data_IF_161190817273
#
_entry.id   IF_161190817273
#
_cell.length_a   1.000
_cell.length_b   1.000
_cell.length_c   1.000
_cell.angle_alpha   90.00
_cell.angle_beta   90.00
_cell.angle_gamma   90.00
#
_symmetry.space_group_name_H-M   'P 1'
#
loop_
_entity.id
_entity.type
_entity.pdbx_description
1 polymer ?
#
# COMPACT_ATOMS: atom_id res chain seq x y z
N UNK A 1 -6.53 -10.50 10.24
CA UNK A 1 -6.84 -11.21 11.51
C UNK A 1 -6.56 -12.73 11.45
N UNK A 2 -6.33 -13.75 11.99
CA UNK A 2 -5.42 -14.46 12.49
C UNK A 2 -5.74 -15.64 11.61
N UNK A 3 -6.64 -15.47 10.50
CA UNK A 3 -7.01 -16.17 9.18
C UNK A 3 -5.94 -15.77 7.94
N UNK A 4 -5.54 -14.45 8.02
CA UNK A 4 -4.97 -13.84 7.14
C UNK A 4 -3.08 -14.12 7.36
N UNK A 5 -2.65 -14.35 9.00
CA UNK A 5 -1.54 -14.74 8.75
C UNK A 5 -1.12 -16.57 8.10
N UNK A 6 -2.31 -16.93 8.40
CA UNK A 6 -2.33 -18.62 8.02
C UNK A 6 -2.02 -18.45 6.86
N UNK A 7 -3.27 -18.28 5.97
CA UNK A 7 -3.36 -17.62 4.14
C UNK A 7 -1.55 -17.25 3.90
N UNK A 8 -1.09 -16.26 4.24
CA UNK A 8 0.34 -15.84 3.94
C UNK A 8 1.13 -16.84 4.12
N UNK A 9 1.25 -17.21 5.33
CA UNK A 9 2.05 -18.21 5.58
C UNK A 9 2.54 -19.82 4.93
N UNK A 10 0.95 -19.61 4.24
CA UNK A 10 0.42 -21.40 3.51
C UNK A 10 1.02 -20.97 2.29
N UNK A 11 0.53 -19.81 1.45
CA UNK A 11 1.46 -19.52 0.15
C UNK A 11 2.87 -18.93 0.59
N UNK A 12 3.86 -18.56 1.52
CA UNK A 12 4.93 -18.45 1.60
C UNK A 12 5.41 -20.19 1.37
N UNK A 13 5.09 -21.67 2.02
CA UNK A 13 5.20 -22.94 1.99
C UNK A 13 4.73 -23.30 0.81
N UNK A 14 4.09 -23.13 0.01
CA UNK A 14 3.79 -23.58 -1.29
C UNK A 14 4.74 -23.59 -2.23
N UNK A 15 5.37 -21.85 -2.55
CA UNK A 15 5.83 -21.38 -3.47
C UNK A 15 7.67 -21.65 -2.70
N UNK A 16 7.98 -21.72 -1.92
CA UNK A 16 8.98 -22.19 -1.30
C UNK A 16 9.03 -23.37 -1.50
N UNK A 17 8.29 -25.00 -1.57
CA UNK A 17 8.01 -25.88 -1.99
C UNK A 17 8.37 -26.37 -3.03
N UNK A 18 7.76 -25.44 -4.50
CA UNK A 18 8.55 -25.32 -5.39
C UNK A 18 9.60 -25.52 -5.95
N UNK A 19 9.90 -24.21 -5.12
CA UNK A 19 11.66 -23.43 -5.59
C UNK A 19 12.45 -24.75 -5.26
N UNK A 20 12.24 -25.43 -3.99
CA UNK A 20 13.37 -26.06 -3.51
C UNK A 20 13.09 -28.04 -4.13
N UNK A 21 12.13 -28.09 -4.46
CA UNK A 21 11.84 -29.23 -5.01
C UNK A 21 12.51 -29.83 -6.06
N UNK A 22 13.30 -29.42 -6.87
CA UNK A 22 14.40 -29.48 -7.88
C UNK A 22 16.37 -29.84 -7.73
N UNK A 23 16.31 -28.90 -6.47
CA UNK A 23 17.61 -28.23 -5.48
C UNK A 23 18.54 -30.04 -5.34
N UNK A 24 19.82 -29.71 -5.83
CA UNK A 24 20.70 -31.60 -5.58
C UNK A 24 21.31 -30.33 -4.00
N UNK A 25 21.03 -29.32 -4.28
CA UNK A 25 22.02 -28.91 -2.32
C UNK A 25 20.51 -28.82 -1.50
N UNK A 26 21.37 -28.51 -0.44
CA UNK A 26 20.05 -28.11 0.82
C UNK A 26 20.01 -26.54 1.07
N UNK A 27 18.16 -26.13 0.21
CA UNK A 27 18.31 -24.90 -0.19
C UNK A 27 17.25 -24.60 0.94
N UNK A 28 16.98 -22.96 0.64
CA UNK A 28 15.94 -22.67 1.45
C UNK A 28 15.21 -21.00 0.32
N UNK A 29 14.05 -20.96 0.98
CA UNK A 29 13.65 -19.97 0.49
C UNK A 29 13.60 -18.45 1.40
N UNK A 30 14.27 -17.83 1.05
CA UNK A 30 14.37 -16.14 1.88
C UNK A 30 13.52 -15.24 1.07
N UNK A 31 12.50 -14.32 2.16
CA UNK A 31 11.91 -13.49 1.25
C UNK A 31 11.97 -12.19 2.55
N UNK A 32 12.50 -11.29 1.27
CA UNK A 32 12.54 -9.95 1.57
C UNK A 32 11.56 -9.33 1.77
N UNK A 33 10.99 -8.84 3.14
CA UNK A 33 10.09 -7.54 3.40
C UNK A 33 10.30 -6.12 3.75
N UNK A 34 9.35 -5.17 3.60
CA UNK A 34 10.05 -3.91 3.77
C UNK A 34 10.35 -3.63 4.90
N UNK A 35 9.49 -3.87 5.93
CA UNK A 35 9.26 -3.40 7.30
C UNK A 35 8.67 -2.42 7.55
N UNK A 36 8.46 -1.71 8.67
CA UNK A 36 7.90 -0.35 8.93
C UNK A 36 8.51 -0.32 10.43
N UNK A 37 8.22 1.39 10.90
CA UNK A 37 8.67 2.17 12.00
C UNK A 37 7.01 1.92 12.55
N UNK A 38 5.77 1.52 12.26
CA UNK A 38 4.93 1.30 12.61
C UNK A 38 4.47 -0.35 13.62
N UNK A 39 3.40 0.10 14.38
CA UNK A 39 3.49 -1.31 15.40
C UNK A 39 3.28 -2.50 14.59
N UNK A 40 1.92 -2.59 13.58
CA UNK A 40 1.86 -3.32 12.37
C UNK A 40 3.62 -4.23 11.96
N UNK A 41 4.78 -3.75 12.42
CA UNK A 41 5.94 -4.57 12.44
C UNK A 41 5.68 -5.74 12.84
N UNK A 42 4.95 -6.16 14.18
CA UNK A 42 4.83 -7.14 14.47
C UNK A 42 4.31 -8.34 14.06
N UNK A 43 3.72 -8.20 12.18
CA UNK A 43 3.18 -9.45 11.39
C UNK A 43 4.58 -9.69 10.75
N UNK A 44 5.36 -9.35 10.74
CA UNK A 44 6.57 -9.93 9.93
C UNK A 44 7.03 -10.88 10.60
N UNK A 45 7.51 -10.50 12.32
CA UNK A 45 7.96 -11.39 13.37
C UNK A 45 7.12 -12.37 13.77
N UNK A 46 5.59 -12.14 13.30
CA UNK A 46 4.43 -13.54 13.52
C UNK A 46 4.59 -14.32 12.37
N UNK A 47 4.78 -13.87 11.30
CA UNK A 47 4.85 -15.02 9.94
C UNK A 47 6.05 -15.27 10.02
N UNK A 48 7.22 -15.26 10.44
CA UNK A 48 8.55 -15.63 10.46
C UNK A 48 8.59 -16.61 11.41
N UNK A 49 7.71 -16.28 12.81
CA UNK A 49 7.87 -17.45 13.61
C UNK A 49 6.92 -18.92 13.44
N UNK A 50 5.63 -18.59 12.72
CA UNK A 50 4.92 -19.67 12.18
C UNK A 50 5.57 -20.48 11.11
N UNK A 51 6.91 -20.08 10.26
CA UNK A 51 7.35 -20.23 9.17
C UNK A 51 8.62 -21.11 10.12
N UNK A 52 9.13 -21.04 11.03
CA UNK A 52 10.12 -21.50 11.47
C UNK A 52 9.74 -22.61 11.87
N UNK A 53 8.87 -22.94 12.71
CA UNK A 53 7.60 -23.98 13.04
C UNK A 53 7.44 -25.23 11.91
N UNK A 54 8.10 -24.93 10.94
CA UNK A 54 7.36 -25.97 9.87
C UNK A 54 8.84 -26.99 9.40
N UNK A 55 8.56 -27.55 8.67
CA UNK A 55 9.62 -28.69 8.32
C UNK A 55 10.23 -27.80 6.79
N UNK A 56 9.52 -27.21 6.37
CA UNK A 56 9.85 -26.31 4.65
C UNK A 56 10.84 -25.17 5.59
N UNK A 57 11.99 -24.68 4.59
CA UNK A 57 12.89 -23.91 5.02
C UNK A 57 12.68 -22.65 4.24
N UNK A 58 11.78 -22.07 5.06
CA UNK A 58 11.45 -20.78 4.82
C UNK A 58 11.26 -19.91 5.57
N UNK A 59 12.07 -18.33 5.19
CA UNK A 59 12.71 -17.31 5.93
C UNK A 59 12.28 -16.11 5.88
N UNK A 60 11.68 -15.33 6.78
CA UNK A 60 11.25 -13.74 6.01
C UNK A 60 12.47 -12.87 7.16
N UNK A 61 12.98 -11.96 6.73
CA UNK A 61 13.30 -10.58 7.21
C UNK A 61 12.71 -9.49 6.16
N UNK A 62 13.72 -8.57 6.85
CA UNK A 62 13.06 -6.89 6.66
C UNK A 62 14.35 -5.78 6.68
N UNK A 63 14.23 -5.07 5.50
CA UNK A 63 15.14 -4.18 5.10
C UNK A 63 15.02 -3.20 6.17
N UNK A 64 13.95 -2.75 6.76
CA UNK A 64 13.38 -1.78 7.67
C UNK A 64 12.84 -2.38 9.16
N UNK A 65 13.60 -2.87 10.40
CA UNK A 65 13.34 -3.51 11.33
C UNK A 65 13.72 -5.08 11.99
N UNK A 66 12.98 -5.47 12.59
CA UNK A 66 13.27 -6.80 12.74
C UNK A 66 12.25 -7.96 12.26
N UNK A 67 12.38 -8.92 11.90
CA UNK A 67 13.70 -9.54 11.84
C UNK A 67 14.73 -8.70 10.70
N UNK A 68 16.28 -8.79 11.62
CA UNK A 68 17.49 -8.69 10.61
C UNK A 68 17.86 -9.44 9.18
N UNK A 69 18.59 -9.16 8.15
CA UNK A 69 19.27 -9.88 7.37
C UNK A 69 20.31 -10.94 7.99
N UNK A 70 21.14 -9.94 9.40
CA UNK A 70 21.87 -10.98 9.82
C UNK A 70 20.99 -11.90 10.95
N UNK A 71 20.07 -11.50 11.61
CA UNK A 71 19.56 -13.05 12.16
C UNK A 71 18.80 -14.26 11.53
N UNK A 72 18.51 -13.59 10.33
CA UNK A 72 18.48 -14.33 9.26
C UNK A 72 19.90 -15.24 8.69
N UNK A 73 20.40 -14.98 8.36
CA UNK A 73 22.34 -15.38 8.18
C UNK A 73 22.45 -16.57 9.21
N UNK A 74 22.77 -16.05 10.56
CA UNK A 74 22.48 -16.86 11.43
C UNK A 74 21.85 -18.35 11.11
N UNK A 75 20.52 -18.16 11.13
CA UNK A 75 19.47 -19.50 11.11
C UNK A 75 19.88 -20.17 10.08
N UNK A 76 19.82 -19.66 8.48
CA UNK A 76 20.48 -20.26 7.38
C UNK A 76 21.58 -21.30 7.76
N UNK A 77 22.92 -20.58 8.06
CA UNK A 77 24.22 -21.13 8.47
C UNK A 77 23.95 -22.64 9.75
N UNK A 78 23.25 -22.17 10.80
CA UNK A 78 22.66 -23.35 11.58
C UNK A 78 22.33 -24.33 11.17
N UNK A 79 21.38 -24.48 9.83
CA UNK A 79 20.74 -25.23 9.30
C UNK A 79 21.23 -25.63 7.99
N UNK A 80 22.75 -25.05 8.09
CA UNK A 80 23.37 -25.38 7.14
C UNK A 80 22.65 -25.52 5.00
N UNK A 81 22.37 -24.29 5.13
CA UNK A 81 21.78 -24.12 4.10
C UNK A 81 23.31 -23.81 3.08
N UNK A 82 22.89 -23.84 1.46
CA UNK A 82 24.20 -23.53 0.67
C UNK A 82 23.07 -23.32 -0.26
N UNK A 83 22.12 -22.95 -0.57
CA UNK A 83 21.27 -22.51 -1.77
C UNK A 83 20.09 -21.92 -1.50
N UNK A 84 19.90 -20.52 -1.86
CA UNK A 84 19.13 -19.36 -1.76
C UNK A 84 18.10 -19.48 -2.67
N UNK A 85 16.71 -19.29 -2.31
CA UNK A 85 15.84 -18.77 -3.45
C UNK A 85 15.23 -17.24 -2.74
N UNK A 86 16.08 -16.51 -3.12
CA UNK A 86 15.76 -14.87 -3.10
C UNK A 86 13.91 -14.15 -3.82
N UNK A 87 13.28 -13.77 -2.53
CA UNK A 87 12.09 -13.18 -3.03
C UNK A 87 11.71 -11.91 -2.50
N UNK A 88 11.03 -11.31 -3.02
CA UNK A 88 10.18 -10.01 -2.53
C UNK A 88 9.19 -10.32 -2.01
N UNK A 89 8.93 -9.82 0.28
CA UNK A 89 7.62 -10.07 -0.03
C UNK A 89 7.34 -8.70 0.11
N UNK A 90 6.76 -8.07 -1.02
CA UNK A 90 6.41 -6.82 -1.44
C UNK A 90 5.50 -6.91 -2.49
N UNK A 91 4.07 -6.14 -2.51
CA UNK A 91 2.96 -6.62 -3.02
C UNK A 91 3.74 -6.40 -4.92
N UNK A 92 4.15 -5.49 -5.19
CA UNK A 92 5.00 -5.20 -6.28
C UNK A 92 6.06 -5.28 -6.44
N UNK A 93 6.91 -6.22 -6.59
CA UNK A 93 8.49 -5.99 -6.98
C UNK A 93 8.84 -4.72 -7.78
N UNK A 94 9.18 -3.65 -6.89
CA UNK A 94 9.45 -2.31 -7.05
C UNK A 94 11.12 -1.88 -7.15
N UNK A 95 11.43 -0.68 -6.79
CA UNK A 95 12.58 0.15 -6.53
C UNK A 95 13.31 -1.19 -5.72
N UNK A 96 12.50 -1.51 -4.14
CA UNK A 96 13.17 -2.07 -3.59
C UNK A 96 13.78 -3.31 -3.61
N UNK A 97 13.09 -4.16 -4.40
CA UNK A 97 13.34 -5.35 -5.07
C UNK A 97 14.80 -5.11 -5.84
N UNK A 98 14.47 -4.57 -6.71
CA UNK A 98 15.22 -4.15 -7.97
C UNK A 98 16.88 -3.70 -7.37
N UNK A 99 16.37 -3.08 -6.33
CA UNK A 99 17.87 -2.22 -6.03
C UNK A 99 18.39 -2.88 -4.43
N UNK A 100 17.58 -2.84 -3.19
CA UNK A 100 17.97 -3.59 -2.07
C UNK A 100 17.60 -4.80 -2.18
N UNK A 101 17.24 -5.78 -2.55
CA UNK A 101 17.44 -6.94 -2.75
C UNK A 101 17.99 -7.71 -3.86
N UNK A 102 17.91 -6.83 -5.30
CA UNK A 102 18.63 -8.24 -6.51
C UNK A 102 20.13 -6.83 -7.08
N UNK A 103 20.28 -5.66 -6.35
CA UNK A 103 21.06 -4.75 -6.93
C UNK A 103 22.25 -5.11 -6.81
N UNK A 104 23.07 -5.37 -8.25
CA UNK A 104 24.25 -6.05 -8.75
C UNK A 104 25.58 -5.30 -8.60
N UNK A 105 25.19 -4.07 -8.26
CA UNK A 105 26.48 -3.25 -8.29
C UNK A 105 26.41 -2.96 -6.67
N UNK A 106 25.03 -2.76 -5.99
CA UNK A 106 25.43 -2.58 -4.68
C UNK A 106 25.68 -3.44 -3.85
N UNK A 107 26.87 -3.09 -3.19
CA UNK A 107 27.51 -4.14 -2.09
C UNK A 107 26.44 -3.95 -1.20
N UNK A 108 25.88 -3.39 -0.28
CA UNK A 108 24.64 -3.68 0.65
C UNK A 108 23.41 -4.56 0.39
N UNK A 109 23.30 -4.50 -1.18
CA UNK A 109 22.03 -5.84 -1.87
C UNK A 109 22.22 -6.83 -1.15
N UNK A 110 20.60 -7.48 -0.60
CA UNK A 110 20.59 -8.66 0.06
C UNK A 110 21.34 -9.99 -0.83
N UNK A 111 21.42 -9.45 -2.29
CA UNK A 111 22.04 -10.42 -3.42
C UNK A 111 23.63 -10.36 -2.77
N UNK A 112 24.15 -9.58 -2.78
CA UNK A 112 25.52 -9.33 -2.34
C UNK A 112 26.11 -10.22 -1.19
N UNK A 113 25.24 -9.61 0.02
CA UNK A 113 25.47 -9.66 1.28
C UNK A 113 25.80 -11.36 1.27
N UNK A 114 24.49 -11.74 0.85
CA UNK A 114 23.98 -13.73 0.90
C UNK A 114 25.29 -14.19 0.43
N UNK A 115 25.41 -13.93 -1.22
CA UNK A 115 26.99 -14.35 -1.92
C UNK A 115 27.99 -14.28 -1.41
N UNK A 116 28.33 -13.11 -0.48
CA UNK A 116 29.50 -12.54 0.24
C UNK A 116 29.45 -13.74 1.43
N UNK A 117 28.83 -14.16 2.11
CA UNK A 117 28.24 -15.40 3.01
C UNK A 117 27.97 -16.52 3.04
N UNK A 118 28.71 -16.64 1.28
CA UNK A 118 28.85 -18.10 0.49
C UNK A 118 27.82 -18.94 0.43
N UNK A 119 26.80 -18.31 0.08
CA UNK A 119 25.58 -18.71 -0.27
C UNK A 119 25.51 -18.56 -1.81
N UNK A 120 24.98 -19.94 -2.92
CA UNK A 120 24.45 -19.52 -3.74
C UNK A 120 22.90 -19.15 -4.00
N UNK A 121 22.67 -18.07 -4.52
CA UNK A 121 21.53 -16.69 -4.56
C UNK A 121 20.88 -17.21 -6.47
N UNK A 122 20.02 -17.47 -6.04
CA UNK A 122 18.83 -17.66 -6.89
C UNK A 122 17.60 -16.42 -6.72
N UNK A 123 17.58 -15.57 -8.11
CA UNK A 123 16.93 -14.28 -7.20
C UNK A 123 15.50 -14.53 -7.90
N UNK A 124 14.39 -14.27 -7.61
CA UNK A 124 13.05 -14.26 -8.57
C UNK A 124 12.13 -12.53 -8.12
N UNK A 125 11.71 -12.05 -8.94
CA UNK A 125 11.28 -10.98 -9.10
C UNK A 125 9.67 -11.07 -8.83
N UNK A 126 9.24 -11.86 -8.64
CA UNK A 126 7.52 -11.71 -8.58
C UNK A 126 7.19 -11.62 -6.88
N UNK A 127 6.27 -10.31 -7.40
CA UNK A 127 5.73 -9.66 -6.15
C UNK A 127 5.02 -10.22 -5.99
N UNK A 128 4.41 -10.64 -4.30
CA UNK A 128 3.31 -11.36 -3.92
C UNK A 128 1.96 -11.04 -4.75
N UNK A 129 1.54 -9.84 -5.26
CA UNK A 129 0.56 -9.55 -5.24
C UNK A 129 0.41 -10.21 -6.81
N UNK A 130 1.19 -10.57 -7.76
CA UNK A 130 1.15 -11.84 -8.68
C UNK A 130 1.07 -13.03 -8.70
N UNK A 131 0.67 -13.60 -7.73
CA UNK A 131 0.41 -14.72 -7.35
C UNK A 131 -1.17 -14.87 -7.48
N UNK A 132 -1.95 -15.84 -8.11
CA UNK A 132 -3.76 -15.88 -8.07
C UNK A 132 -4.39 -16.22 -7.00
N UNK A 133 -3.98 -16.66 -6.18
CA UNK A 133 -4.26 -16.88 -4.52
C UNK A 133 -4.34 -15.89 -3.32
N UNK A 134 -3.53 -14.62 -3.91
CA UNK A 134 -3.03 -13.40 -3.29
C UNK A 134 -4.54 -12.62 -3.80
N UNK A 135 -4.84 -12.49 -5.30
CA UNK A 135 -5.38 -11.81 -5.80
C UNK A 135 -6.65 -12.37 -5.97
N UNK A 136 -7.07 -13.40 -5.80
CA UNK A 136 -8.26 -14.43 -5.03
C UNK A 136 -9.14 -13.41 -3.50
N UNK A 137 -7.56 -13.85 -2.51
CA UNK A 137 -8.06 -12.81 -1.09
C UNK A 137 -8.11 -12.05 -1.47
N UNK A 138 -8.00 -11.09 -1.94
CA UNK A 138 -8.50 -9.36 -2.25
C UNK A 138 -9.96 -9.68 -2.23
N UNK A 139 -10.24 -10.51 -3.64
CA UNK A 139 -11.83 -10.39 -3.63
C UNK A 139 -12.72 -10.53 -3.47
N UNK A 140 -12.04 -11.56 -2.52
CA UNK A 140 -12.68 -12.42 -1.23
C UNK A 140 -13.27 -11.38 -0.08
N UNK A 141 -11.92 -10.61 0.74
CA UNK A 141 -12.06 -9.80 1.49
C UNK A 141 -12.63 -8.60 0.93
N UNK A 142 -12.82 -8.47 -0.47
CA UNK A 142 -13.98 -6.97 -1.03
C UNK A 142 -15.32 -7.67 -0.68
N UNK A 143 -15.45 -8.99 -1.43
CA UNK A 143 -16.64 -10.11 -1.21
C UNK A 143 -17.59 -9.38 0.13
N UNK A 144 -16.30 -9.72 0.99
CA UNK A 144 -16.78 -9.94 2.63
C UNK A 144 -17.46 -8.03 3.23
N UNK A 145 -16.49 -7.81 2.94
CA UNK A 145 -16.55 -6.38 3.18
C UNK A 145 -17.97 -5.96 2.71
N UNK A 146 -18.55 -6.09 1.20
CA UNK A 146 -19.19 -5.71 0.80
C UNK A 146 -20.94 -6.07 1.56
N UNK A 147 -20.46 -7.62 1.70
CA UNK A 147 -21.86 -8.22 2.58
C UNK A 147 -21.60 -7.56 3.90
N UNK A 148 -21.10 -7.38 4.85
CA UNK A 148 -20.98 -7.07 5.72
C UNK A 148 -21.79 -5.38 5.78
N UNK A 149 -21.15 -4.67 5.13
CA UNK A 149 -21.78 -3.82 4.98
C UNK A 149 -23.47 -3.51 4.53
N UNK A 150 -23.63 -4.62 3.71
CA UNK A 150 -25.35 -5.03 3.02
C UNK A 150 -26.04 -5.39 4.71
N UNK A 151 -25.44 -6.04 5.18
CA UNK A 151 -25.87 -6.65 6.76
C UNK A 151 -26.16 -5.91 7.84
N UNK A 152 -25.67 -4.72 7.68
CA UNK A 152 -25.43 -3.22 8.32
C UNK A 152 -26.37 -2.64 8.04
N UNK A 153 -26.68 -2.77 6.58
CA UNK A 153 -28.15 -1.89 6.12
C UNK A 153 -27.33 -0.71 5.09
N UNK A 154 -26.39 -0.70 5.14
CA UNK A 154 -25.39 0.69 5.08
C UNK A 154 -25.54 0.59 3.11
N UNK A 155 -25.54 -0.44 2.53
CA UNK A 155 -25.42 -0.42 1.39
C UNK A 155 -26.90 -0.91 1.03
N UNK A 156 -28.25 -1.12 1.37
CA UNK A 156 -29.49 -1.61 1.09
C UNK A 156 -30.21 -0.34 1.84
N UNK A 157 -30.09 0.76 2.47
CA UNK A 157 -30.55 2.00 2.07
C UNK A 157 -30.60 2.72 0.72
N UNK A 158 -31.78 2.52 0.21
CA UNK A 158 -32.23 3.25 -0.91
C UNK A 158 -32.70 4.49 0.06
N UNK A 159 -32.01 4.81 0.47
CA UNK A 159 -32.18 6.41 0.84
C UNK A 159 -32.12 6.96 0.01
N UNK A 160 -33.26 7.95 -0.46
CA UNK A 160 -32.99 8.62 -1.46
C UNK A 160 -31.66 9.55 -1.25
N UNK A 161 -30.74 9.61 -1.41
CA UNK A 161 -29.58 10.58 -0.74
C UNK A 161 -30.07 12.03 -1.76
N UNK A 162 -31.12 12.45 -0.48
CA UNK A 162 -31.43 13.98 -0.64
C UNK A 162 -30.28 15.18 0.06
N UNK A 163 -29.07 15.02 -0.97
CA UNK A 163 -27.86 14.76 -0.81
C UNK A 163 -26.87 14.80 -1.97
N UNK A 164 -25.80 16.00 -2.11
CA UNK A 164 -24.71 15.55 -2.97
C UNK A 164 -24.08 14.06 -3.12
N UNK A 165 -22.89 14.02 -3.92
CA UNK A 165 -21.90 13.17 -3.30
C UNK A 165 -20.27 13.64 -3.62
N UNK A 166 -19.74 12.75 -2.74
CA UNK A 166 -18.21 12.81 -2.31
C UNK A 166 -17.46 12.11 -3.20
N UNK A 167 -16.38 12.59 -4.10
CA UNK A 167 -15.68 12.07 -4.74
C UNK A 167 -14.03 12.38 -4.74
N UNK A 168 -13.56 11.54 -4.17
CA UNK A 168 -11.71 11.08 -4.33
C UNK A 168 -11.15 11.26 -6.13
N UNK A 169 -10.38 12.25 -5.91
CA UNK A 169 -9.82 12.46 -8.00
C UNK A 169 -8.33 12.45 -7.70
N UNK A 170 -8.24 11.13 -7.97
CA UNK A 170 -6.61 11.09 -8.51
C UNK A 170 -6.14 11.37 -9.66
N UNK A 171 -4.61 12.88 -9.67
CA UNK A 171 -4.67 13.21 -10.87
C UNK A 171 -3.39 12.52 -11.14
N UNK A 172 -3.19 11.91 -11.45
CA UNK A 172 -1.72 10.67 -11.79
C UNK A 172 -0.97 10.94 -11.26
N UNK A 173 0.51 11.17 -11.97
CA UNK A 173 1.65 11.33 -11.67
C UNK A 173 2.51 12.73 -11.72
N UNK A 174 1.77 13.87 -12.48
CA UNK A 174 2.03 15.23 -12.09
C UNK A 174 1.94 15.88 -13.24
N UNK A 175 1.48 15.22 -14.68
CA UNK A 175 1.38 15.44 -16.02
C UNK A 175 -0.36 15.61 -16.08
N UNK A 176 -1.08 16.74 -16.73
CA UNK A 176 -2.29 16.70 -16.60
C UNK A 176 -3.05 16.24 -18.05
N UNK A 177 -1.74 15.61 -19.03
CA UNK A 177 -1.95 14.62 -20.13
C UNK A 177 -2.12 12.88 -19.51
N UNK A 178 -2.02 13.24 -18.13
CA UNK A 178 -1.86 11.52 -17.61
C UNK A 178 -3.18 10.90 -16.60
N UNK A 179 -3.97 12.46 -16.63
CA UNK A 179 -4.93 11.89 -16.05
C UNK A 179 -6.24 11.00 -16.60
N UNK A 180 -6.59 10.26 -15.88
CA UNK A 180 -7.33 9.43 -16.33
C UNK A 180 -8.83 10.18 -17.02
N UNK A 181 -9.45 9.52 -17.81
CA UNK A 181 -10.69 10.15 -19.13
C UNK A 181 -12.38 10.09 -18.02
N UNK A 182 -11.78 8.85 -16.50
CA UNK A 182 -13.05 8.72 -15.41
C UNK A 182 -12.60 10.06 -14.42
N UNK A 183 -11.15 10.62 -14.08
CA UNK A 183 -11.35 11.91 -13.26
C UNK A 183 -11.57 12.94 -14.18
N UNK A 184 -11.11 13.30 -15.38
CA UNK A 184 -11.90 14.43 -16.00
C UNK A 184 -13.21 14.71 -16.03
N UNK A 185 -14.34 13.42 -16.93
CA UNK A 185 -15.41 13.66 -16.53
C UNK A 185 -15.50 13.76 -15.37
N UNK A 186 -15.67 13.28 -14.22
CA UNK A 186 -15.53 13.43 -12.59
C UNK A 186 -15.61 15.18 -12.46
N UNK A 187 -14.71 15.55 -12.73
CA UNK A 187 -14.28 16.95 -12.33
C UNK A 187 -15.57 17.89 -13.49
N UNK A 188 -15.96 17.43 -13.96
CA UNK A 188 -16.78 17.89 -14.81
C UNK A 188 -18.36 17.87 -14.54
N UNK A 189 -18.47 17.15 -13.65
CA UNK A 189 -19.44 17.12 -12.58
C UNK A 189 -20.01 18.03 -11.58
N UNK A 190 -18.91 18.20 -10.84
CA UNK A 190 -18.47 18.77 -9.55
C UNK A 190 -19.25 20.37 -9.94
N UNK A 191 -20.13 20.51 -8.31
CA UNK A 191 -20.54 21.89 -7.96
C UNK A 191 -19.07 22.23 -7.10
N UNK A 192 -18.43 21.52 -6.31
CA UNK A 192 -17.17 22.31 -5.61
C UNK A 192 -16.07 21.02 -5.57
N UNK A 193 -14.72 22.21 -5.60
CA UNK A 193 -13.65 21.04 -5.59
C UNK A 193 -13.26 21.64 -4.62
N UNK A 194 -12.29 20.66 -3.39
CA UNK A 194 -11.24 20.84 -2.79
C UNK A 194 -9.91 20.62 -3.29
N UNK A 195 -8.83 21.51 -2.88
CA UNK A 195 -7.48 21.23 -3.40
C UNK A 195 -6.86 21.60 -2.56
N UNK A 196 -5.87 20.59 -1.88
CA UNK A 196 -4.78 20.31 -0.75
C UNK A 196 -3.53 21.52 -1.27
N UNK A 197 -3.31 21.85 0.15
CA UNK A 197 -2.12 22.88 0.19
C UNK A 197 -1.37 22.31 1.12
N UNK A 198 -0.39 22.02 0.51
CA UNK A 198 1.13 22.03 2.11
C UNK A 198 1.31 23.11 2.87
N UNK A 199 1.14 24.39 1.93
CA UNK A 199 1.44 25.85 2.85
C UNK A 199 0.27 26.53 2.41
N UNK A 200 0.17 27.51 3.38
CA UNK A 200 -0.81 28.60 3.34
C UNK A 200 -0.37 29.81 1.62
N UNK A 201 -1.18 29.95 1.36
CA UNK A 201 -0.67 31.02 0.07
C UNK A 201 0.68 29.92 -0.85
N UNK A 202 0.67 28.60 -0.94
CA UNK A 202 1.17 28.05 -1.54
C UNK A 202 0.90 27.53 -2.58
N UNK A 203 1.70 27.52 -4.21
CA UNK A 203 1.41 27.08 -5.57
C UNK A 203 0.71 25.51 -5.37
N UNK A 204 -0.35 24.96 -5.03
CA UNK A 204 -0.53 23.59 -5.26
C UNK A 204 -0.21 22.90 -6.64
N UNK A 205 0.23 21.79 -6.61
CA UNK A 205 0.74 20.90 -7.81
C UNK A 205 -0.79 20.52 -8.75
N UNK A 206 -0.98 20.19 -7.36
CA UNK A 206 -2.54 19.82 -7.88
C UNK A 206 -3.41 20.13 -8.75
N UNK A 207 -3.67 21.99 -8.04
CA UNK A 207 -4.13 23.03 -8.77
C UNK A 207 -3.84 22.78 -10.29
N UNK A 208 -2.49 22.95 -10.39
CA UNK A 208 -1.68 23.45 -11.77
C UNK A 208 -2.15 21.89 -12.89
N UNK A 209 -1.92 20.72 -12.43
CA UNK A 209 -3.02 19.36 -13.07
C UNK A 209 -4.14 19.49 -13.32
N UNK A 210 -4.79 19.97 -12.55
CA UNK A 210 -6.42 19.83 -12.35
C UNK A 210 -6.64 21.42 -13.96
N UNK A 211 -6.53 22.12 -13.53
CA UNK A 211 -6.62 23.93 -14.33
C UNK A 211 -7.18 23.43 -15.95
N UNK A 212 -6.43 22.92 -16.47
CA UNK A 212 -7.05 22.67 -17.79
C UNK A 212 -8.11 22.15 -17.89
N UNK A 213 -8.85 21.22 -16.76
CA UNK A 213 -9.95 20.62 -16.88
C UNK A 213 -11.20 21.14 -16.25
N UNK A 214 -11.10 22.66 -15.30
CA UNK A 214 -11.89 23.42 -14.73
C UNK A 214 -13.13 24.17 -15.58
N UNK A 215 -14.23 23.55 -14.95
CA UNK A 215 -15.35 24.48 -15.73
C UNK A 215 -15.13 26.09 -14.77
N UNK A 216 -15.71 27.25 -15.74
CA UNK A 216 -15.08 28.46 -15.06
C UNK A 216 -16.56 28.81 -14.22
N UNK A 217 -17.46 28.34 -13.73
CA UNK A 217 -18.76 28.50 -12.59
C UNK A 217 -17.84 27.41 -11.53
N UNK A 218 -17.21 26.45 -11.76
CA UNK A 218 -16.80 25.44 -10.48
C UNK A 218 -16.04 26.31 -9.65
N UNK A 219 -16.51 25.87 -7.71
CA UNK A 219 -16.37 26.32 -6.59
C UNK A 219 -14.87 25.91 -6.43
N UNK A 220 -14.07 26.29 -6.26
CA UNK A 220 -12.58 25.81 -5.63
C UNK A 220 -12.53 26.39 -4.53
N UNK A 221 -12.16 25.39 -3.54
CA UNK A 221 -11.66 25.45 -1.84
C UNK A 221 -10.70 25.01 -1.69
N UNK A 222 -9.63 26.25 -1.69
CA UNK A 222 -7.91 25.77 -0.98
C UNK A 222 -8.22 25.38 0.00
N UNK A 223 -7.83 24.03 0.50
CA UNK A 223 -7.84 24.24 2.23
C UNK A 223 -6.26 23.48 2.93
N UNK A 224 -5.81 24.14 3.71
CA UNK A 224 -4.23 23.84 3.90
C UNK A 224 -4.24 22.38 4.81
N UNK A 225 -3.70 21.72 4.46
CA UNK A 225 -3.43 20.51 5.07
C UNK A 225 -1.75 20.41 6.15
N UNK A 226 -2.11 21.11 7.15
CA UNK A 226 -0.45 21.01 7.80
C UNK A 226 0.43 19.58 7.99
N UNK A 227 1.64 19.63 6.97
CA UNK A 227 2.47 18.67 7.73
C UNK A 227 3.38 18.89 8.50
N UNK A 228 2.73 19.46 9.59
CA UNK A 228 3.61 19.54 11.34
C UNK A 228 3.77 18.37 11.70
N UNK A 229 4.91 18.09 12.65
CA UNK A 229 4.67 16.77 13.34
C UNK A 229 3.76 16.96 14.87
N UNK A 230 2.99 18.34 15.07
CA UNK A 230 2.22 18.52 15.62
C UNK A 230 0.56 17.57 15.44
N UNK A 231 0.35 16.56 15.72
CA UNK A 231 -0.73 15.59 15.26
C UNK A 231 -2.46 16.55 16.07
N UNK A 232 -1.83 17.22 16.72
CA UNK A 232 -3.36 17.66 17.25
C UNK A 232 -4.05 18.68 16.39
N UNK A 233 -2.83 19.94 16.23
CA UNK A 233 -3.18 20.56 15.25
C UNK A 233 -3.57 19.99 13.38
N UNK A 234 -3.01 19.10 12.81
CA UNK A 234 -3.19 18.51 12.47
C UNK A 234 -4.96 17.63 11.74
N UNK A 235 -4.97 17.10 13.31
CA UNK A 235 -6.33 16.82 13.73
C UNK A 235 -7.66 17.57 13.89
N UNK A 236 -7.10 18.97 13.96
CA UNK A 236 -8.50 19.65 14.24
C UNK A 236 -8.64 20.40 12.84
N UNK A 237 -7.14 20.57 12.12
CA UNK A 237 -7.46 21.19 10.50
C UNK A 237 -8.59 19.94 9.77
N UNK A 238 -8.03 18.78 10.25
CA UNK A 238 -9.27 17.71 9.10
C UNK A 238 -10.47 17.94 9.61
N UNK A 239 -10.48 17.92 10.50
CA UNK A 239 -11.84 17.76 11.46
C UNK A 239 -12.70 18.91 11.16
N UNK A 240 -12.40 20.41 10.98
CA UNK A 240 -12.62 21.41 9.92
C UNK A 240 -13.05 21.24 8.59
N UNK A 241 -12.46 20.92 8.13
CA UNK A 241 -12.63 20.63 6.43
C UNK A 241 -13.31 19.16 6.25
N UNK A 242 -13.24 18.23 7.13
CA UNK A 242 -13.74 17.41 6.49
C UNK A 242 -16.15 17.75 7.28
N UNK A 243 -15.87 18.52 8.13
CA UNK A 243 -17.03 18.95 8.64
C UNK A 243 -17.66 19.86 7.27
N UNK A 244 -17.16 20.47 7.08
CA UNK A 244 -17.14 21.29 5.70
C UNK A 244 -17.73 20.82 4.40
N UNK A 245 -17.26 19.78 4.24
CA UNK A 245 -17.68 18.72 3.27
C UNK A 245 -18.46 18.02 3.47
N UNK A 246 -18.83 17.59 4.24
CA UNK A 246 -19.99 17.04 5.09
C UNK A 246 -21.29 18.15 4.60
N UNK A 247 -21.16 19.42 4.81
CA UNK A 247 -22.01 20.23 4.99
C UNK A 247 -22.53 20.60 3.18
N UNK A 248 -21.43 20.72 2.76
CA UNK A 248 -21.60 20.85 1.25
C UNK A 248 -22.07 19.85 0.50
N UNK A 249 -22.04 18.40 0.65
CA UNK A 249 -22.86 17.45 0.38
C UNK A 249 -24.24 17.35 0.83
N UNK A 250 -24.13 17.60 2.31
CA UNK A 250 -25.85 17.30 2.84
C UNK A 250 -26.64 18.44 1.99
N UNK A 251 -25.93 19.33 1.88
CA UNK A 251 -26.68 20.87 0.94
C UNK A 251 -27.03 20.78 -0.72
N UNK A 252 -26.83 18.66 -0.87
CA UNK A 252 -26.56 18.84 -2.09
C UNK A 252 -26.03 18.55 -3.35
N UNK A 253 -24.88 19.48 -2.87
CA UNK A 253 -23.91 19.38 -4.03
C UNK A 253 -22.93 18.37 -4.27
N UNK A 254 -22.49 18.28 -5.52
CA UNK A 254 -21.33 16.90 -5.90
C UNK A 254 -19.97 17.45 -5.63
N UNK A 255 -19.47 17.12 -4.61
CA UNK A 255 -18.36 17.49 -3.77
C UNK A 255 -16.47 16.55 -4.64
N UNK A 256 -15.79 17.30 -5.26
CA UNK A 256 -14.71 16.48 -4.90
C UNK A 256 -13.30 16.93 -4.59
N UNK A 257 -12.56 15.73 -3.89
CA UNK A 257 -11.18 16.16 -3.50
C UNK A 257 -10.26 15.48 -4.52
N UNK A 258 -9.38 16.35 -4.64
CA UNK A 258 -8.02 16.08 -5.68
C UNK A 258 -6.67 15.52 -4.61
N UNK A 259 -5.97 14.28 -5.33
CA UNK A 259 -5.25 14.03 -4.69
C UNK A 259 -3.95 14.09 -5.90
N UNK A 260 -2.56 14.27 -5.74
CA UNK A 260 -1.45 13.54 -6.69
C UNK A 260 -1.52 11.89 -6.21
N UNK A 261 -1.01 11.53 -7.80
CA UNK A 261 -1.35 10.08 -7.82
C UNK A 261 -2.64 9.28 -7.70
N UNK A 262 -2.31 7.66 -6.73
CA UNK A 262 -4.33 7.63 -5.95
C UNK A 262 -4.49 8.52 -4.76
N UNK A 263 -5.81 8.32 -4.44
CA UNK A 263 -6.41 9.11 -3.95
C UNK A 263 -6.10 8.60 -2.30
N UNK A 264 -5.87 7.06 -2.65
CA UNK A 264 -5.96 5.77 -1.77
C UNK A 264 -4.80 5.47 -0.93
N UNK A 265 -4.13 5.71 -1.76
CA UNK A 265 -2.23 5.14 -1.75
C UNK A 265 -1.28 6.91 -1.24
N UNK A 266 -0.98 6.96 0.21
CA UNK A 266 -0.22 7.20 0.92
C UNK A 266 -0.85 9.05 0.50
N UNK A 267 -1.84 8.93 0.31
CA UNK A 267 -2.92 10.53 0.61
C UNK A 267 -3.65 11.34 1.44
N UNK A 268 -3.74 12.39 1.52
CA UNK A 268 -4.69 12.77 3.29
C UNK A 268 -5.98 12.95 2.57
N UNK A 269 -6.15 12.11 1.30
CA UNK A 269 -7.77 11.80 1.61
C UNK A 269 -8.19 10.85 2.52
N UNK A 270 -7.37 9.95 2.69
CA UNK A 270 -7.59 8.37 3.54
C UNK A 270 -7.92 8.92 4.93
N UNK A 271 -7.30 10.19 5.18
CA UNK A 271 -7.75 10.81 6.62
C UNK A 271 -9.18 11.20 6.70
N UNK A 272 -9.49 12.17 5.36
CA UNK A 272 -10.68 12.44 5.35
C UNK A 272 -12.07 11.49 5.31
N UNK A 273 -11.44 10.72 4.80
CA UNK A 273 -12.78 9.54 4.67
C UNK A 273 -12.83 8.87 5.94
N UNK A 274 -12.02 8.75 6.88
CA UNK A 274 -12.18 8.07 8.32
C UNK A 274 -13.68 8.96 9.12
N UNK A 275 -13.62 10.15 8.51
CA UNK A 275 -14.06 11.15 9.45
C UNK A 275 -15.28 11.76 8.13
N UNK A 276 -15.72 11.12 7.19
CA UNK A 276 -16.75 11.27 6.30
C UNK A 276 -17.87 10.48 6.52
#
# INVERSE_FOLDING_TARGET
SLEDYDYVTDLIKEVSLEDTKSDNKKSASVWMGHGTGHRAHASYAAIDYRLSRNSIKAYLATIEGYPEIEDMIFFLKKDGIEKIHLRPFLLVAGDHAKNDMAGQEDEDSWLNILKAEGFEVEVHMEGIGEFESIQDKFVENLSDAIEEEREIGLLDQDLPLEGGKFYGIGTGPGDSKLMTVKAVKTLDKLDILYLPQARIGGDSRVRKIVDPYLRPDLVLKERHFPMSYDNQEKIESWDAISREIIDDVRNGKEVGFVSLGDPMLYSTYVYLLDRL
#
